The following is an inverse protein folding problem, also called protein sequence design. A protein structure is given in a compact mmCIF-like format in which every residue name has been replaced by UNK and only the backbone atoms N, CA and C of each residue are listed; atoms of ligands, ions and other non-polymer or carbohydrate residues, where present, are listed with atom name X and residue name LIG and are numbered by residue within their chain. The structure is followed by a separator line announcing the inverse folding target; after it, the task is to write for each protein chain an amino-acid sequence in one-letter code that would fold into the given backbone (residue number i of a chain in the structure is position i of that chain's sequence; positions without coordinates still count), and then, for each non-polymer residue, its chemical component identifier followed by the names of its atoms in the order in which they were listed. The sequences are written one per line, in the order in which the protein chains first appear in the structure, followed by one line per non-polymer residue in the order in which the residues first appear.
data_IF_439523561545
#
_entry.id   IF_439523561545
#
_cell.length_a   1.000
_cell.length_b   1.000
_cell.length_c   1.000
_cell.angle_alpha   90.00
_cell.angle_beta   90.00
_cell.angle_gamma   90.00
#
_symmetry.space_group_name_H-M   'P 1'
#
loop_
_entity.id
_entity.type
_entity.pdbx_description
1 polymer ?
#
# COMPACT_ATOMS: atom_id res chain seq x y z
N UNK A 1 20.47 -8.81 27.92
CA UNK A 1 19.11 -9.28 28.80
C UNK A 1 19.21 -10.85 28.42
N UNK A 2 18.14 -11.30 29.35
CA UNK A 2 18.16 -13.06 29.11
C UNK A 2 16.79 -13.29 29.25
N UNK A 3 16.55 -14.25 28.51
CA UNK A 3 14.59 -14.40 28.82
C UNK A 3 15.12 -15.37 29.88
N UNK A 4 13.64 -14.96 30.41
CA UNK A 4 13.15 -16.37 31.61
C UNK A 4 11.93 -16.90 32.04
N UNK A 5 11.80 -17.87 32.40
CA UNK A 5 10.73 -18.47 32.57
C UNK A 5 10.04 -18.52 33.67
N UNK A 6 8.61 -17.39 33.49
CA UNK A 6 8.47 -16.86 35.25
C UNK A 6 6.97 -17.83 35.58
N UNK A 7 7.81 -19.39 34.50
CA UNK A 7 6.56 -20.35 34.86
C UNK A 7 5.23 -20.16 34.39
N UNK A 8 3.88 -21.38 34.38
CA UNK A 8 2.89 -21.13 33.40
C UNK A 8 1.65 -21.75 34.19
N UNK A 9 0.24 -21.21 33.38
CA UNK A 9 -0.87 -21.67 34.02
C UNK A 9 -1.94 -22.33 33.34
N UNK A 10 -2.66 -23.63 33.20
CA UNK A 10 -3.87 -23.96 31.61
C UNK A 10 -2.79 -24.11 30.27
N UNK A 11 -1.45 -24.00 30.22
CA UNK A 11 -0.34 -24.61 28.86
C UNK A 11 -0.32 -23.09 28.55
N UNK A 12 -0.26 -22.21 29.37
CA UNK A 12 0.53 -20.96 28.85
C UNK A 12 1.77 -20.93 29.66
N UNK A 13 3.05 -20.51 29.09
CA UNK A 13 4.23 -20.46 29.43
C UNK A 13 4.16 -18.79 29.40
N UNK A 14 4.36 -18.36 30.55
CA UNK A 14 4.74 -17.01 30.65
C UNK A 14 6.99 -17.07 30.53
N UNK A 15 6.36 -16.25 29.84
CA UNK A 15 8.52 -15.43 29.78
C UNK A 15 8.43 -13.96 29.79
N UNK A 16 9.29 -13.88 30.74
CA UNK A 16 9.84 -12.44 31.26
C UNK A 16 11.02 -11.91 30.72
N UNK A 17 11.74 -11.04 30.16
CA UNK A 17 12.95 -10.55 30.06
C UNK A 17 13.67 -9.71 31.40
N UNK A 18 15.09 -10.21 31.35
CA UNK A 18 15.67 -9.74 32.24
C UNK A 18 16.88 -9.15 32.33
N UNK A 19 17.48 -7.76 32.38
CA UNK A 19 18.08 -7.27 32.39
C UNK A 19 19.57 -7.88 33.05
N UNK A 20 20.48 -8.68 32.52
CA UNK A 20 21.76 -9.21 32.73
C UNK A 20 22.81 -8.57 33.72
N UNK A 21 23.08 -6.66 33.70
CA UNK A 21 23.48 -6.30 34.24
C UNK A 21 22.57 -5.08 35.46
N UNK A 22 21.00 -5.47 35.25
CA UNK A 22 20.36 -4.71 36.97
C UNK A 22 18.81 -5.97 37.06
N UNK A 23 19.49 -7.38 37.33
CA UNK A 23 18.28 -7.97 37.28
C UNK A 23 17.06 -7.64 38.26
N UNK A 24 17.44 -6.52 39.31
CA UNK A 24 16.32 -5.98 40.18
C UNK A 24 15.59 -4.88 39.20
N UNK A 25 15.50 -4.95 38.22
CA UNK A 25 14.69 -3.64 37.69
C UNK A 25 13.97 -3.98 36.42
N UNK A 26 12.75 -3.82 37.14
CA UNK A 26 11.38 -4.44 36.27
C UNK A 26 11.81 -3.72 35.02
N UNK A 27 11.92 -4.00 33.88
CA UNK A 27 11.97 -4.25 32.41
C UNK A 27 11.06 -2.80 31.77
N UNK A 28 9.57 -3.11 32.43
CA UNK A 28 8.46 -2.27 32.04
C UNK A 28 8.75 -0.86 33.15
N UNK A 29 9.33 -0.37 33.55
CA UNK A 29 9.85 1.25 34.44
C UNK A 29 10.81 1.30 33.75
N UNK A 30 11.35 0.96 33.12
CA UNK A 30 12.82 1.66 32.30
C UNK A 30 12.48 1.31 30.42
N UNK A 31 12.30 0.37 30.01
CA UNK A 31 12.44 0.44 28.30
C UNK A 31 11.21 1.16 28.15
N UNK A 32 10.89 1.60 26.74
CA UNK A 32 9.76 2.25 25.96
C UNK A 32 8.73 1.17 25.47
N UNK A 33 7.54 1.90 25.52
CA UNK A 33 6.84 0.65 24.64
C UNK A 33 7.56 -0.04 23.30
N UNK A 34 7.88 0.85 22.48
CA UNK A 34 8.55 0.56 21.95
C UNK A 34 9.80 -0.29 21.16
N UNK A 35 10.39 -0.09 22.73
CA UNK A 35 11.65 -1.55 23.24
C UNK A 35 11.18 -2.61 23.61
N UNK A 36 10.11 -2.40 24.23
CA UNK A 36 9.64 -3.80 24.98
C UNK A 36 8.96 -4.85 24.02
N UNK A 37 7.95 -4.01 22.61
CA UNK A 37 7.45 -4.64 21.55
C UNK A 37 8.95 -5.17 20.61
N UNK A 38 9.70 -4.39 20.50
CA UNK A 38 10.86 -5.12 19.55
C UNK A 38 11.51 -6.28 20.17
N UNK A 39 11.91 -6.38 21.42
CA UNK A 39 12.35 -7.09 22.44
C UNK A 39 11.18 -8.31 22.47
N UNK A 40 10.16 -8.39 22.43
CA UNK A 40 8.97 -9.49 22.46
C UNK A 40 9.00 -10.08 21.54
N UNK A 41 9.31 -9.25 20.13
CA UNK A 41 9.28 -10.10 18.82
C UNK A 41 10.72 -10.91 18.14
N UNK A 42 11.83 -9.80 19.08
CA UNK A 42 12.93 -10.83 18.98
C UNK A 42 12.95 -12.24 19.89
N UNK A 43 12.25 -12.05 20.74
CA UNK A 43 12.25 -13.17 21.54
C UNK A 43 11.45 -14.27 21.15
N UNK A 44 10.26 -13.83 20.29
CA UNK A 44 9.81 -14.67 19.57
C UNK A 44 10.28 -15.88 18.74
N UNK A 45 10.84 -14.95 17.94
CA UNK A 45 12.23 -15.08 16.75
C UNK A 45 13.12 -16.20 17.69
N UNK A 46 13.26 -15.66 18.60
CA UNK A 46 14.49 -17.07 19.35
C UNK A 46 13.90 -17.89 19.66
N UNK A 47 12.73 -18.12 20.09
CA UNK A 47 11.92 -19.14 20.52
C UNK A 47 11.32 -19.90 19.57
N UNK A 48 11.15 -19.29 18.42
CA UNK A 48 10.33 -20.38 16.60
C UNK A 48 11.87 -20.88 16.23
N UNK A 49 13.38 -20.00 16.57
CA UNK A 49 14.72 -20.93 15.69
C UNK A 49 14.60 -21.95 16.89
N UNK A 50 14.23 -22.46 17.92
CA UNK A 50 14.38 -23.87 18.90
C UNK A 50 13.16 -25.00 18.58
N UNK A 51 12.09 -24.12 18.12
CA UNK A 51 11.30 -24.77 17.77
C UNK A 51 11.23 -25.99 16.60
N UNK A 52 11.23 -27.19 16.72
CA UNK A 52 10.99 -28.16 15.49
C UNK A 52 10.11 -28.33 14.46
N UNK A 53 9.24 -27.46 15.12
CA UNK A 53 7.93 -27.02 13.84
C UNK A 53 7.52 -26.34 13.12
N UNK A 54 6.94 -26.23 11.77
CA UNK A 54 7.30 -25.19 10.70
C UNK A 54 6.01 -24.62 10.51
N UNK A 55 4.87 -24.40 12.24
CA UNK A 55 3.60 -24.13 12.48
C UNK A 55 3.67 -22.79 11.71
N UNK A 56 2.00 -22.36 10.73
CA UNK A 56 2.55 -20.82 10.87
C UNK A 56 2.52 -19.92 11.78
N UNK A 57 2.69 -18.50 11.70
CA UNK A 57 2.59 -17.64 13.12
C UNK A 57 1.75 -16.61 12.75
N UNK A 58 1.06 -15.88 13.40
CA UNK A 58 0.33 -14.76 12.92
C UNK A 58 0.87 -13.64 13.85
N UNK A 59 1.14 -12.37 13.24
CA UNK A 59 1.00 -11.07 14.16
C UNK A 59 -0.11 -10.50 13.79
N UNK A 60 -0.46 -9.44 15.14
CA UNK A 60 -1.38 -8.75 14.82
C UNK A 60 -0.85 -7.59 15.45
N UNK A 61 -1.17 -6.19 14.38
CA UNK A 61 -0.42 -4.83 14.48
C UNK A 61 1.43 -4.74 14.69
N UNK A 62 2.36 -5.72 14.63
CA UNK A 62 3.61 -5.81 15.17
C UNK A 62 4.52 -4.87 14.99
N UNK A 63 4.28 -3.35 14.72
CA UNK A 63 4.67 -1.73 14.25
C UNK A 63 4.06 -1.27 15.14
N UNK A 64 3.02 -1.45 15.87
CA UNK A 64 2.57 -0.24 16.85
C UNK A 64 3.98 0.42 17.62
N UNK A 65 3.82 1.94 17.82
CA UNK A 65 4.52 2.60 18.33
C UNK A 65 6.01 2.11 17.72
N UNK A 66 6.30 1.40 16.98
CA UNK A 66 8.09 1.70 16.45
C UNK A 66 8.23 2.35 15.59
N UNK A 67 9.73 3.43 15.66
CA UNK A 67 10.02 3.99 14.54
C UNK A 67 10.30 3.27 13.28
N UNK A 68 10.84 3.80 12.40
CA UNK A 68 10.78 3.77 11.05
C UNK A 68 11.54 2.39 11.23
N UNK A 69 13.32 2.59 11.83
CA UNK A 69 13.97 1.73 11.72
C UNK A 69 13.87 0.49 11.95
N UNK A 70 12.97 0.15 13.41
CA UNK A 70 12.71 -1.00 13.66
C UNK A 70 11.52 -1.85 13.03
N UNK A 71 10.50 -0.57 12.19
CA UNK A 71 9.81 -1.56 11.48
C UNK A 71 10.37 -2.21 10.43
N UNK A 72 11.18 -1.58 9.72
CA UNK A 72 11.64 -2.04 8.32
C UNK A 72 12.27 -3.72 9.14
N UNK A 73 13.23 -3.70 10.41
CA UNK A 73 13.64 -4.47 10.60
C UNK A 73 13.13 -5.66 10.62
N UNK A 74 11.89 -5.78 11.38
CA UNK A 74 10.36 -6.33 11.52
C UNK A 74 9.93 -6.81 10.44
N UNK A 75 9.55 -5.82 9.28
CA UNK A 75 9.26 -6.29 8.20
C UNK A 75 10.22 -7.19 7.37
N UNK A 76 11.30 -7.13 7.08
CA UNK A 76 12.39 -7.89 6.73
C UNK A 76 12.72 -9.44 7.16
N UNK A 77 12.38 -9.68 8.84
CA UNK A 77 12.38 -10.22 9.23
C UNK A 77 11.34 -11.46 9.46
N UNK A 78 10.17 -10.88 9.33
CA UNK A 78 8.90 -11.72 9.32
C UNK A 78 8.35 -11.66 7.22
N UNK A 79 9.28 -11.31 6.63
CA UNK A 79 9.34 -12.20 4.70
C UNK A 79 10.37 -12.97 5.17
N UNK A 80 11.80 -12.99 5.68
CA UNK A 80 12.90 -14.04 5.48
C UNK A 80 11.93 -15.07 6.13
N UNK A 81 11.25 -15.39 7.45
CA UNK A 81 10.32 -16.23 8.22
C UNK A 81 9.40 -17.03 6.86
N UNK A 82 9.04 -16.04 6.20
CA UNK A 82 7.74 -16.76 5.41
C UNK A 82 8.42 -17.40 4.08
N UNK A 83 9.77 -18.02 4.21
CA UNK A 83 10.34 -18.32 3.20
C UNK A 83 10.38 -19.92 3.85
N UNK A 84 10.32 -20.40 5.25
CA UNK A 84 10.25 -21.56 5.87
C UNK A 84 9.00 -22.14 6.19
N UNK A 85 7.90 -21.16 6.95
CA UNK A 85 6.60 -21.34 7.05
C UNK A 85 5.75 -19.76 6.66
N UNK A 86 4.60 -20.71 6.97
CA UNK A 86 3.45 -19.41 6.69
C UNK A 86 3.27 -18.45 7.61
N UNK A 87 3.32 -17.21 7.21
CA UNK A 87 3.44 -15.68 8.17
C UNK A 87 2.18 -14.89 7.66
N UNK A 88 0.86 -14.96 8.59
CA UNK A 88 -0.29 -14.11 8.31
C UNK A 88 0.61 -12.93 9.40
N UNK A 89 -0.18 -11.77 8.63
CA UNK A 89 0.21 -10.55 9.33
C UNK A 89 -1.03 -9.67 9.43
N UNK A 90 -1.61 -9.06 10.36
CA UNK A 90 -2.85 -8.11 10.50
C UNK A 90 -2.78 -6.80 10.63
N UNK A 91 -2.47 -5.88 9.93
CA UNK A 91 -1.87 -4.20 9.94
C UNK A 91 -2.85 -3.07 9.35
N UNK A 92 -2.83 -2.51 10.62
CA UNK A 92 -3.46 -1.20 9.80
C UNK A 92 -2.62 0.23 9.27
N UNK A 93 -1.20 -0.53 9.10
CA UNK A 93 0.07 0.65 8.53
C UNK A 93 0.37 -0.07 7.60
N UNK A 94 -0.29 1.27 6.57
CA UNK A 94 -0.60 0.97 4.60
C UNK A 94 1.68 0.94 4.25
N UNK A 95 1.85 1.73 5.45
CA UNK A 95 3.52 2.22 5.28
C UNK A 95 4.23 1.10 5.70
N UNK A 96 4.19 0.09 6.59
CA UNK A 96 4.65 -1.55 7.08
C UNK A 96 3.67 -2.06 6.03
N UNK A 97 2.51 -2.32 5.79
CA UNK A 97 2.23 -3.14 4.41
C UNK A 97 2.94 -3.51 3.42
N UNK A 98 3.63 -2.08 2.49
CA UNK A 98 4.41 -1.64 1.58
C UNK A 98 5.76 -2.44 1.76
N UNK A 99 6.24 -1.98 3.18
CA UNK A 99 7.55 -2.73 3.47
C UNK A 99 7.54 -4.35 3.18
N UNK A 100 6.25 -4.56 3.78
CA UNK A 100 6.53 -6.27 3.49
C UNK A 100 6.56 -6.74 2.17
N UNK A 101 5.86 -5.81 1.31
CA UNK A 101 5.94 -5.72 -0.27
C UNK A 101 7.14 -6.20 -0.86
N UNK A 102 7.94 -4.99 -0.34
CA UNK A 102 9.16 -4.93 -0.66
C UNK A 102 10.06 -5.77 -0.49
N UNK A 103 10.71 -6.20 0.82
CA UNK A 103 10.63 -7.26 1.14
C UNK A 103 10.39 -9.02 0.82
N UNK A 104 9.25 -8.82 0.18
CA UNK A 104 8.85 -10.15 -0.61
C UNK A 104 8.95 -9.95 -2.13
N UNK A 105 9.25 -9.33 -2.37
CA UNK A 105 9.93 -9.08 -3.79
C UNK A 105 11.74 -9.36 -3.77
N UNK A 106 12.25 -8.57 -3.02
CA UNK A 106 13.51 -8.66 -2.55
C UNK A 106 13.95 -10.07 -2.05
N UNK A 107 13.10 -10.73 -1.86
CA UNK A 107 13.61 -11.90 -0.76
C UNK A 107 12.62 -13.39 -1.83
N UNK A 108 11.77 -12.72 -2.82
CA UNK A 108 11.09 -13.59 -3.91
C UNK A 108 9.98 -14.32 -3.45
N UNK A 109 9.39 -14.25 -1.96
CA UNK A 109 8.24 -14.40 -1.65
C UNK A 109 7.27 -14.08 -1.93
N UNK A 110 6.08 -14.83 -2.37
CA UNK A 110 4.93 -14.76 -2.96
C UNK A 110 3.90 -13.97 -1.88
N UNK A 111 3.74 -12.80 -1.97
CA UNK A 111 2.48 -11.96 -0.56
C UNK A 111 1.52 -12.45 -1.14
N UNK A 112 0.35 -13.04 -0.29
CA UNK A 112 -1.22 -12.68 -0.74
C UNK A 112 -1.54 -11.60 0.00
N UNK A 113 -2.06 -10.77 -0.26
CA UNK A 113 -3.13 -9.52 0.26
C UNK A 113 -4.58 -9.86 0.51
N UNK A 114 -4.51 -9.58 1.57
CA UNK A 114 -6.21 -9.13 1.42
C UNK A 114 -6.21 -7.92 2.72
N UNK A 115 -7.78 -7.54 2.39
CA UNK A 115 -8.68 -6.36 2.92
C UNK A 115 -9.47 -6.84 4.01
N UNK A 116 -9.50 -6.77 5.36
CA UNK A 116 -10.49 -7.54 6.28
C UNK A 116 -11.51 -6.38 6.82
N UNK A 117 -12.28 -6.16 6.39
CA UNK A 117 -13.43 -4.82 6.75
C UNK A 117 -14.64 -5.36 7.64
N UNK A 118 -15.18 -4.44 8.41
CA UNK A 118 -16.64 -4.05 9.19
C UNK A 118 -17.34 -3.90 8.09
N UNK A 119 -19.07 -4.61 7.86
CA UNK A 119 -19.62 -4.31 7.12
C UNK A 119 -21.00 -5.05 8.18
N UNK A 120 -21.94 -4.45 7.18
CA UNK A 120 -23.67 -4.80 7.87
C UNK A 120 -23.52 -6.07 8.10
N UNK A 121 -22.83 -7.39 7.55
CA UNK A 121 -23.03 -8.74 7.95
C UNK A 121 -21.86 -9.02 8.95
N UNK A 122 -21.13 -8.24 9.80
CA UNK A 122 -20.36 -8.09 10.74
C UNK A 122 -18.60 -8.18 10.41
N UNK A 123 -18.01 -8.36 11.35
CA UNK A 123 -16.51 -8.50 11.24
C UNK A 123 -16.00 -9.24 10.37
N UNK A 124 -14.57 -9.33 9.85
CA UNK A 124 -13.97 -10.14 9.29
C UNK A 124 -14.50 -10.39 7.67
N UNK A 125 -14.96 -9.68 7.12
CA UNK A 125 -15.55 -9.54 5.61
C UNK A 125 -14.03 -8.98 4.40
N UNK A 126 -13.74 -10.20 4.36
CA UNK A 126 -12.20 -10.48 3.60
C UNK A 126 -12.33 -9.92 2.02
N UNK A 127 -11.53 -9.07 1.22
CA UNK A 127 -11.90 -8.70 0.01
C UNK A 127 -10.31 -8.34 -0.54
N UNK A 128 -10.29 -9.41 -1.53
CA UNK A 128 -8.96 -9.97 -2.09
C UNK A 128 -8.57 -8.54 -3.11
N UNK A 129 -8.88 -7.36 -2.40
CA UNK A 129 -8.67 -6.24 -3.12
C UNK A 129 -7.64 -4.94 -2.20
N UNK A 130 -6.76 -4.67 -2.59
CA UNK A 130 -5.52 -3.87 -1.64
C UNK A 130 -6.19 -2.85 -1.49
N UNK A 131 -5.86 -1.79 -0.76
CA UNK A 131 -6.63 -0.32 -0.64
C UNK A 131 -6.05 0.31 -1.24
N UNK A 132 -6.78 1.28 -1.76
CA UNK A 132 -6.41 2.13 -3.23
C UNK A 132 -5.43 2.85 -3.74
N UNK A 133 -4.79 3.54 -2.29
CA UNK A 133 -3.66 3.90 -1.81
C UNK A 133 -2.38 2.78 -2.21
N UNK A 134 -2.68 1.80 -2.21
CA UNK A 134 -1.46 0.47 -2.84
C UNK A 134 -1.88 -0.40 -3.73
N UNK A 135 -3.11 0.45 -4.50
CA UNK A 135 -3.04 -0.66 -6.22
C UNK A 135 -1.98 -0.25 -6.84
N UNK A 136 -1.52 -1.09 -7.69
CA UNK A 136 -0.38 -0.78 -8.84
C UNK A 136 -1.49 0.25 -10.14
N UNK A 137 -0.89 0.92 -10.87
CA UNK A 137 -1.52 1.67 -11.93
C UNK A 137 -1.97 0.74 -12.62
N UNK A 138 -2.23 -0.43 -12.83
CA UNK A 138 -2.78 -1.49 -13.45
C UNK A 138 -4.09 -1.85 -13.03
N UNK A 139 -3.98 -2.25 -12.00
CA UNK A 139 -5.32 -2.27 -11.04
C UNK A 139 -6.09 -1.34 -11.28
N UNK A 140 -5.42 0.22 -10.55
CA UNK A 140 -6.74 1.53 -10.98
C UNK A 140 -7.27 1.47 -11.85
N UNK A 141 -6.67 1.34 -13.16
CA UNK A 141 -7.33 1.40 -14.60
C UNK A 141 -8.30 0.40 -14.35
N UNK A 142 -8.10 -0.66 -14.00
CA UNK A 142 -9.46 -1.79 -14.20
C UNK A 142 -10.34 -1.31 -13.37
N UNK A 143 -10.07 -0.41 -12.48
CA UNK A 143 -11.17 0.08 -11.04
C UNK A 143 -12.11 1.25 -11.92
N UNK A 144 -10.81 2.33 -12.27
CA UNK A 144 -11.58 3.16 -13.09
C UNK A 144 -12.71 2.83 -14.34
N UNK A 145 -12.83 1.69 -15.01
CA UNK A 145 -12.89 1.40 -15.96
C UNK A 145 -14.28 0.35 -15.37
N UNK A 146 -14.47 -0.14 -14.63
CA UNK A 146 -15.42 -0.85 -13.95
C UNK A 146 -16.33 0.65 -13.12
N UNK A 147 -16.25 1.67 -12.50
CA UNK A 147 -16.88 2.43 -12.23
C UNK A 147 -17.24 3.17 -13.15
N UNK A 148 -16.67 3.20 -13.91
CA UNK A 148 -17.13 3.82 -15.51
C UNK A 148 -18.01 3.67 -15.75
N UNK A 149 -18.79 1.88 -15.74
CA UNK A 149 -19.78 1.68 -16.69
C UNK A 149 -21.32 1.84 -15.25
N UNK A 150 -21.00 1.53 -14.34
CA UNK A 150 -21.92 2.58 -13.17
C UNK A 150 -22.49 3.47 -13.96
N UNK A 151 -21.39 4.91 -13.67
CA UNK A 151 -21.25 6.46 -13.62
C UNK A 151 -22.01 6.15 -15.70
N UNK A 152 -21.73 5.44 -16.56
CA UNK A 152 -22.18 5.50 -17.57
C UNK A 152 -23.75 4.99 -17.88
N UNK A 153 -23.71 4.12 -16.79
CA UNK A 153 -24.99 3.64 -16.93
C UNK A 153 -26.62 4.73 -16.04
N UNK A 154 -25.78 5.63 -15.52
CA UNK A 154 -26.63 6.51 -14.72
C UNK A 154 -27.36 7.73 -15.36
N UNK A 155 -25.97 7.69 -16.62
CA UNK A 155 -26.45 8.74 -17.51
C UNK A 155 -27.07 8.11 -18.64
N UNK A 156 -27.21 7.21 -18.98
CA UNK A 156 -28.05 6.29 -20.06
C UNK A 156 -29.47 6.33 -19.43
N UNK A 157 -29.63 5.93 -18.06
CA UNK A 157 -31.24 5.97 -17.61
C UNK A 157 -31.49 7.60 -17.16
N UNK A 158 -30.43 8.58 -17.40
CA UNK A 158 -31.31 10.14 -17.36
C UNK A 158 -30.88 10.35 -16.01
N UNK A 159 -30.27 9.70 -14.48
CA UNK A 159 -30.30 10.37 -13.48
C UNK A 159 -28.65 11.21 -13.37
N UNK A 160 -28.92 12.23 -13.85
CA UNK A 160 -27.90 13.11 -14.28
C UNK A 160 -27.30 13.51 -12.87
N UNK A 161 -27.97 14.13 -11.92
CA UNK A 161 -27.27 14.76 -10.49
C UNK A 161 -26.20 13.22 -9.96
N UNK A 162 -26.66 11.94 -10.27
CA UNK A 162 -26.49 10.77 -9.84
C UNK A 162 -25.19 10.71 -10.40
N UNK A 163 -25.08 10.98 -11.75
CA UNK A 163 -24.22 10.69 -12.86
C UNK A 163 -22.88 11.96 -12.33
N UNK A 164 -23.25 12.66 -12.40
CA UNK A 164 -22.54 14.50 -12.24
C UNK A 164 -21.40 13.85 -10.42
N UNK A 165 -22.01 13.56 -9.66
CA UNK A 165 -21.42 13.11 -8.45
C UNK A 165 -20.32 11.88 -8.81
N UNK A 166 -20.60 11.00 -9.57
CA UNK A 166 -19.74 9.30 -9.65
C UNK A 166 -18.88 10.08 -10.50
N UNK A 167 -19.11 11.05 -11.63
CA UNK A 167 -17.88 11.33 -12.14
C UNK A 167 -16.92 12.28 -11.43
N UNK A 168 -17.37 13.01 -11.06
CA UNK A 168 -16.79 14.12 -10.42
C UNK A 168 -15.60 13.43 -9.36
N UNK A 169 -16.27 12.02 -9.29
CA UNK A 169 -15.46 11.28 -7.60
C UNK A 169 -14.61 9.89 -8.91
N UNK A 170 -14.94 9.93 -9.80
CA UNK A 170 -13.90 9.20 -11.16
C UNK A 170 -12.96 9.80 -11.38
N UNK A 171 -12.81 11.65 -11.40
CA UNK A 171 -11.87 12.38 -11.57
C UNK A 171 -11.07 12.52 -10.44
N UNK A 172 -11.60 12.08 -9.30
CA UNK A 172 -10.23 12.34 -8.18
C UNK A 172 -9.36 11.16 -8.15
N UNK A 173 -10.54 10.12 -8.41
CA UNK A 173 -9.66 8.57 -8.73
C UNK A 173 -8.70 8.82 -9.67
N UNK A 174 -9.35 9.18 -11.19
CA UNK A 174 -8.21 9.41 -11.95
C UNK A 174 -7.62 9.91 -11.95
N UNK A 175 -6.90 11.46 -11.39
CA UNK A 175 -5.84 11.93 -10.93
C UNK A 175 -5.03 11.39 -10.01
N UNK A 176 -5.17 10.40 -8.95
CA UNK A 176 -4.78 9.80 -8.23
C UNK A 176 -3.93 8.29 -9.15
N UNK A 177 -4.56 7.72 -10.56
CA UNK A 177 -4.17 7.16 -10.82
C UNK A 177 -2.96 7.29 -12.07
N UNK A 178 -3.10 8.90 -12.46
CA UNK A 178 -1.83 9.49 -12.91
C UNK A 178 -1.08 9.96 -12.41
N UNK A 179 -1.23 9.89 -10.65
CA UNK A 179 0.55 10.26 -9.92
C UNK A 179 0.90 8.44 -9.90
N UNK A 180 -0.13 7.74 -9.49
CA UNK A 180 0.52 6.64 -9.26
C UNK A 180 1.12 6.26 -10.70
N UNK A 181 0.55 6.61 -12.03
CA UNK A 181 1.56 6.00 -13.36
C UNK A 181 2.55 6.77 -13.50
N UNK A 182 2.96 8.49 -13.29
CA UNK A 182 3.98 8.73 -12.95
C UNK A 182 5.61 8.65 -12.11
N UNK A 183 5.12 7.31 -10.80
CA UNK A 183 6.00 7.07 -9.89
C UNK A 183 5.94 5.79 -10.50
N UNK A 184 5.00 4.74 -10.61
CA UNK A 184 5.04 3.64 -10.91
C UNK A 184 5.93 3.44 -12.90
N UNK A 185 5.74 4.17 -13.35
CA UNK A 185 5.72 3.90 -15.15
C UNK A 185 6.67 4.82 -15.26
N UNK A 186 6.40 6.44 -15.47
CA UNK A 186 7.26 7.79 -15.70
C UNK A 186 8.65 7.18 -15.43
N UNK A 187 8.50 7.55 -13.87
CA UNK A 187 10.03 7.26 -13.39
C UNK A 187 10.35 5.87 -12.73
N UNK A 188 9.83 4.86 -12.78
CA UNK A 188 9.97 3.86 -12.92
C UNK A 188 10.81 3.56 -11.40
N UNK A 189 9.86 4.26 -10.31
CA UNK A 189 10.19 3.96 -9.04
C UNK A 189 11.29 4.44 -8.65
N UNK A 190 11.73 5.40 -8.95
CA UNK A 190 13.02 6.61 -8.61
C UNK A 190 12.32 7.13 -7.80
N UNK A 191 11.52 7.77 -7.47
CA UNK A 191 10.73 8.49 -6.00
C UNK A 191 9.34 7.34 -6.40
N UNK A 192 9.16 6.89 -5.12
CA UNK A 192 7.62 6.69 -5.16
C UNK A 192 7.21 7.11 -2.95
N UNK A 193 5.69 6.76 -2.91
CA UNK A 193 5.35 7.08 -1.78
C UNK A 193 5.74 6.16 -0.55
N UNK A 194 6.02 6.17 0.45
CA UNK A 194 6.38 5.31 1.71
C UNK A 194 7.58 4.87 1.33
N UNK A 195 8.61 4.94 0.11
CA UNK A 195 9.50 4.11 0.19
C UNK A 195 10.60 5.22 0.75
N UNK A 196 11.67 4.20 1.16
CA UNK A 196 12.67 5.31 1.82
C UNK A 196 13.71 6.01 1.58
N UNK A 197 14.08 5.36 0.41
CA UNK A 197 14.74 6.14 -0.24
C UNK A 197 14.55 5.96 -1.72
N UNK A 198 15.53 7.28 -2.43
CA UNK A 198 15.65 7.34 -4.17
C UNK A 198 16.05 5.68 -5.05
N UNK A 199 15.64 5.60 -5.59
CA UNK A 199 16.03 4.04 -6.36
C UNK A 199 17.60 5.21 -7.53
N UNK A 200 18.48 5.26 -7.32
CA UNK A 200 19.54 5.70 -8.08
C UNK A 200 19.77 4.58 -9.04
N UNK A 201 19.41 3.35 -9.04
CA UNK A 201 19.80 2.54 -9.78
C UNK A 201 18.91 2.92 -11.12
N UNK A 202 17.74 3.00 -11.07
CA UNK A 202 16.58 3.40 -12.14
C UNK A 202 16.62 4.74 -12.78
N UNK A 203 17.84 5.49 -12.47
CA UNK A 203 17.71 6.70 -13.10
C UNK A 203 18.13 6.74 -14.41
N UNK A 204 18.95 5.66 -15.47
CA UNK A 204 19.31 5.38 -16.46
C UNK A 204 17.71 5.20 -16.98
N UNK A 205 17.44 4.92 -16.66
CA UNK A 205 15.71 4.81 -17.28
C UNK A 205 14.49 5.90 -17.29
N UNK A 206 15.08 6.69 -16.92
CA UNK A 206 14.43 8.27 -16.99
C UNK A 206 14.67 8.81 -18.07
N UNK A 207 16.04 8.60 -18.93
CA UNK A 207 16.90 9.12 -19.79
C UNK A 207 15.26 9.53 -20.96
N UNK A 208 14.76 8.25 -21.05
CA UNK A 208 13.98 8.65 -22.51
C UNK A 208 12.57 9.67 -22.47
N UNK A 209 12.39 9.84 -21.09
CA UNK A 209 11.41 10.73 -20.64
C UNK A 209 11.27 11.91 -21.93
N UNK A 210 10.07 11.56 -22.72
CA UNK A 210 9.88 13.20 -23.72
C UNK A 210 9.39 14.27 -23.30
N UNK A 211 8.79 15.49 -23.68
CA UNK A 211 8.29 16.58 -23.49
C UNK A 211 6.65 16.12 -23.43
N UNK A 212 6.61 15.20 -24.52
CA UNK A 212 4.90 14.81 -25.01
C UNK A 212 4.55 14.11 -23.25
N UNK A 213 5.60 12.90 -22.64
CA UNK A 213 4.99 12.46 -21.63
C UNK A 213 4.45 13.52 -20.61
N UNK A 214 5.46 14.59 -20.36
CA UNK A 214 5.36 15.48 -19.25
C UNK A 214 3.84 16.62 -19.61
N UNK A 215 3.98 16.71 -21.10
CA UNK A 215 2.82 17.33 -21.63
C UNK A 215 1.42 16.47 -21.32
N UNK A 216 1.41 15.05 -21.74
CA UNK A 216 0.25 14.45 -21.68
C UNK A 216 -0.10 14.41 -19.62
N UNK A 217 0.55 14.24 -18.96
CA UNK A 217 0.79 14.58 -17.52
C UNK A 217 0.19 15.71 -17.39
N UNK A 218 0.58 16.98 -17.43
CA UNK A 218 0.20 18.26 -17.02
C UNK A 218 -1.31 18.32 -17.68
N UNK A 219 -1.65 17.79 -18.75
CA UNK A 219 -2.70 18.33 -19.52
C UNK A 219 -3.93 17.23 -18.85
N UNK A 220 -3.27 15.74 -18.30
CA UNK A 220 -4.37 15.09 -17.19
C UNK A 220 -4.94 15.58 -16.14
N UNK A 221 -3.48 15.98 -15.65
CA UNK A 221 -3.85 16.76 -14.34
C UNK A 221 -4.38 18.12 -14.07
N UNK A 222 -4.61 18.53 -15.07
CA UNK A 222 -5.33 20.06 -14.96
C UNK A 222 -6.53 19.65 -15.23
N UNK A 223 -7.29 19.18 -15.98
CA UNK A 223 -8.39 18.38 -16.32
C UNK A 223 -8.98 17.54 -15.24
N UNK A 224 -8.49 16.89 -14.48
CA UNK A 224 -8.51 16.28 -13.26
C UNK A 224 -8.56 16.60 -11.95
N UNK A 225 -7.80 18.08 -12.21
CA UNK A 225 -8.15 18.74 -11.27
C UNK A 225 -9.31 19.90 -11.44
N UNK A 226 -9.70 20.11 -12.38
CA UNK A 226 -10.68 20.64 -12.89
C UNK A 226 -12.30 20.16 -12.36
N UNK A 227 -12.19 19.03 -12.45
CA UNK A 227 -13.55 18.29 -11.95
C UNK A 227 -13.27 17.71 -10.58
N UNK A 228 -12.08 17.08 -9.95
CA UNK A 228 -12.11 16.82 -8.58
C UNK A 228 -13.14 17.82 -7.44
N UNK A 229 -14.04 17.46 -6.50
CA UNK A 229 -14.56 18.05 -5.18
C UNK A 229 -13.23 18.50 -4.49
N UNK A 230 -12.75 19.72 -4.52
CA UNK A 230 -11.70 20.36 -3.53
C UNK A 230 -11.53 21.86 -3.66
N UNK A 231 -11.88 22.22 -4.90
CA UNK A 231 -11.80 23.50 -5.19
C UNK A 231 -13.61 24.22 -5.19
N UNK A 232 -13.87 25.32 -4.52
CA UNK A 232 -14.53 26.70 -5.10
C UNK A 232 -14.66 26.75 -5.48
N UNK A 233 -15.46 26.66 -7.25
CA UNK A 233 -15.44 27.36 -8.22
C UNK A 233 -16.27 28.84 -8.58
N UNK A 234 -15.04 29.90 -9.35
CA UNK A 234 -16.30 30.72 -9.60
C UNK A 234 -17.86 30.27 -10.42
N UNK A 235 -18.30 31.12 -10.08
CA UNK A 235 -19.62 31.22 -10.23
C UNK A 235 -20.28 30.99 -11.65
N UNK A 236 -19.36 31.82 -12.88
CA UNK A 236 -18.94 31.80 -13.86
C UNK A 236 -18.52 30.63 -14.81
N UNK A 237 -17.96 29.97 -14.28
CA UNK A 237 -17.26 28.67 -14.80
C UNK A 237 -17.78 27.45 -14.78
N UNK A 238 -18.86 27.37 -14.34
CA UNK A 238 -20.66 26.30 -14.80
C UNK A 238 -20.05 25.68 -16.07
N UNK A 239 -19.20 25.13 -16.46
CA UNK A 239 -18.65 23.84 -17.71
C UNK A 239 -19.55 23.00 -16.81
N UNK A 240 -20.35 21.75 -17.87
CA UNK A 240 -20.97 20.53 -17.20
C UNK A 240 -20.02 19.90 -17.02
N UNK A 241 -19.95 18.73 -16.16
CA UNK A 241 -19.27 17.67 -16.05
C UNK A 241 -19.22 16.80 -17.34
N UNK A 242 -17.90 16.54 -17.74
CA UNK A 242 -18.05 15.66 -18.87
C UNK A 242 -18.88 14.81 -18.73
N UNK A 243 -19.17 14.57 -20.05
CA UNK A 243 -20.46 13.42 -20.52
C UNK A 243 -19.75 11.76 -20.60
N UNK A 244 -20.17 10.79 -20.30
CA UNK A 244 -19.37 9.80 -19.63
C UNK A 244 -18.63 8.93 -20.64
N UNK A 245 -18.84 9.19 -22.17
CA UNK A 245 -18.08 9.38 -23.43
C UNK A 245 -16.70 10.11 -23.12
N UNK A 246 -16.72 11.01 -22.78
CA UNK A 246 -15.58 12.09 -22.63
C UNK A 246 -14.68 11.42 -21.14
N UNK A 247 -15.50 10.71 -20.19
CA UNK A 247 -15.01 10.40 -18.98
C UNK A 247 -14.34 9.28 -19.48
N UNK A 248 -14.50 8.11 -20.42
CA UNK A 248 -14.06 6.88 -20.76
C UNK A 248 -12.91 7.37 -21.70
N UNK A 249 -13.01 8.44 -22.50
CA UNK A 249 -11.43 8.60 -23.39
C UNK A 249 -10.53 9.30 -22.19
N UNK A 250 -11.16 9.92 -21.35
CA UNK A 250 -9.64 10.38 -20.58
C UNK A 250 -9.64 9.41 -19.70
N UNK A 251 -9.78 8.22 -19.52
CA UNK A 251 -9.06 6.68 -18.45
C UNK A 251 -8.20 6.48 -19.73
N UNK A 252 -8.95 5.85 -21.00
CA UNK A 252 -8.47 5.38 -22.10
C UNK A 252 -6.80 6.08 -22.22
N UNK A 253 -6.89 7.55 -21.79
CA UNK A 253 -5.65 7.96 -22.31
C UNK A 253 -4.79 8.00 -21.48
N UNK A 254 -4.89 7.89 -19.93
CA UNK A 254 -4.26 7.18 -19.26
C UNK A 254 -3.70 5.48 -19.33
N UNK A 255 -4.41 5.00 -19.74
CA UNK A 255 -4.31 3.52 -20.39
C UNK A 255 -3.27 3.30 -21.12
N UNK A 256 -3.68 4.37 -22.79
CA UNK A 256 -2.77 4.42 -23.74
C UNK A 256 -1.17 4.73 -23.38
N UNK A 257 -1.08 5.73 -22.51
CA UNK A 257 0.04 6.37 -22.24
C UNK A 257 1.06 5.25 -21.02
N UNK A 258 0.35 4.75 -20.39
CA UNK A 258 1.04 4.15 -19.70
C UNK A 258 1.45 2.85 -20.40
N UNK A 259 0.85 2.39 -21.40
CA UNK A 259 0.88 1.34 -22.60
C UNK A 259 2.20 1.51 -23.04
N UNK A 260 2.50 2.92 -23.82
CA UNK A 260 3.22 3.64 -24.79
C UNK A 260 4.61 3.96 -24.22
N UNK A 261 4.56 3.77 -22.79
CA UNK A 261 5.53 3.98 -22.13
C UNK A 261 6.55 2.69 -22.10
N UNK A 262 5.80 1.85 -21.55
CA UNK A 262 5.83 0.34 -21.49
C UNK A 262 6.51 -0.24 -22.57
N UNK A 263 5.58 -0.43 -23.74
CA UNK A 263 6.20 -0.97 -25.22
C UNK A 263 8.17 -0.20 -25.53
N UNK A 264 7.61 1.02 -25.58
CA UNK A 264 8.88 1.95 -25.75
C UNK A 264 10.17 1.50 -24.47
N UNK A 265 10.12 1.04 -23.61
CA UNK A 265 10.97 0.16 -22.89
C UNK A 265 11.15 -0.86 -22.98
N UNK A 266 10.43 -1.96 -22.96
CA UNK A 266 10.46 -3.04 -23.55
C UNK A 266 11.40 -3.28 -25.20
N UNK A 267 11.29 -2.30 -25.72
CA UNK A 267 11.99 -2.24 -26.94
C UNK A 267 13.48 -1.67 -26.96
N UNK A 268 13.82 -1.09 -25.65
CA UNK A 268 15.23 -0.45 -25.46
C UNK A 268 15.95 -1.64 -24.63
N UNK A 269 15.41 -2.68 -23.95
CA UNK A 269 16.15 -3.56 -23.23
C UNK A 269 16.30 -4.71 -23.84
#
# INVERSE_FOLDING_TARGET
MELKELGGAEGVFYHKLVLTRAPGVELPKVVSEGEQRCLSIAAFFAELSTADDPSGIVFDDPVSSLDFQWRNGVARRLVQEARTRQVIVFTHDVVFLLSLRQYAEELGVEPLDQHVRHQSKGAGVCAEELPWVALPVKKKIGYLNKCWQDADKLSREGHQDAYEKEAKYLYGLLREAWERALEEVLLVGVVERYRPGIQTQHIAQIADIKPDDCRAVNTAMTKCSTWLPGHDKAAAARSPVPVAAELKADIKALEDWVAGIRKRRKGSA
#
